data_IF_127293077408
#
_entry.id   IF_127293077408
#
_cell.length_a   1.000
_cell.length_b   1.000
_cell.length_c   1.000
_cell.angle_alpha   90.00
_cell.angle_beta   90.00
_cell.angle_gamma   90.00
#
_symmetry.space_group_name_H-M   'P 1'
#
loop_
_entity.id
_entity.type
_entity.pdbx_description
1 polymer ?
#
# COMPACT_ATOMS: atom_id res chain seq x y z
N UNK A 1 -23.69 59.05 -33.69
CA UNK A 1 -22.53 58.59 -33.28
C UNK A 1 -22.83 56.93 -32.37
N UNK A 2 -22.45 55.97 -32.79
CA UNK A 2 -22.87 54.73 -32.55
C UNK A 2 -21.62 54.26 -31.78
N UNK A 3 -21.50 53.97 -30.46
CA UNK A 3 -20.31 53.04 -29.60
C UNK A 3 -20.55 51.93 -29.44
N UNK A 4 -20.15 50.60 -30.41
CA UNK A 4 -19.89 49.51 -30.00
C UNK A 4 -19.17 48.86 -29.31
N UNK A 5 -19.72 48.26 -28.05
CA UNK A 5 -18.78 47.40 -27.09
C UNK A 5 -18.57 45.93 -27.27
N UNK A 6 -17.63 45.89 -27.48
CA UNK A 6 -17.34 44.44 -27.89
C UNK A 6 -16.27 43.95 -26.39
N UNK A 7 -17.31 42.68 -26.33
CA UNK A 7 -17.26 42.22 -24.90
C UNK A 7 -16.06 40.75 -25.12
N UNK A 8 -15.02 40.88 -25.08
CA UNK A 8 -13.91 39.59 -25.08
C UNK A 8 -14.27 38.60 -24.23
N UNK A 9 -14.41 37.57 -24.08
CA UNK A 9 -14.40 36.51 -23.38
C UNK A 9 -13.11 35.83 -23.02
N UNK A 10 -12.35 36.02 -22.09
CA UNK A 10 -10.89 35.47 -22.06
C UNK A 10 -11.31 33.81 -21.69
N UNK A 11 -10.66 32.92 -22.69
CA UNK A 11 -11.25 31.56 -22.18
C UNK A 11 -9.40 31.14 -21.19
N UNK A 12 -9.93 30.55 -20.01
CA UNK A 12 -8.75 30.90 -19.16
C UNK A 12 -8.13 29.53 -19.54
N UNK A 13 -7.22 28.98 -20.35
CA UNK A 13 -6.48 27.45 -20.64
C UNK A 13 -5.68 26.89 -19.40
N UNK A 14 -6.49 26.01 -18.46
CA UNK A 14 -6.00 25.51 -17.43
C UNK A 14 -4.79 24.93 -18.09
N UNK A 15 -3.75 24.50 -17.25
CA UNK A 15 -2.60 23.84 -17.78
C UNK A 15 -2.76 22.72 -16.81
N UNK A 16 -3.19 21.48 -17.85
CA UNK A 16 -3.07 20.34 -17.31
C UNK A 16 -1.85 19.19 -17.00
N UNK A 17 -1.03 19.88 -15.88
CA UNK A 17 -0.12 18.93 -15.31
C UNK A 17 0.05 17.80 -14.91
N UNK A 18 0.17 16.99 -16.21
CA UNK A 18 0.22 15.56 -16.30
C UNK A 18 1.27 14.69 -14.43
N UNK A 19 0.31 14.89 -13.85
CA UNK A 19 1.13 13.80 -13.11
C UNK A 19 1.99 12.66 -13.20
N UNK A 20 3.18 12.79 -13.82
CA UNK A 20 4.14 11.97 -14.21
C UNK A 20 3.86 10.83 -13.01
N UNK A 21 3.82 9.45 -13.17
CA UNK A 21 3.60 8.27 -12.10
C UNK A 21 5.02 8.33 -11.72
N UNK A 22 4.90 7.95 -10.22
CA UNK A 22 6.02 8.04 -9.45
C UNK A 22 6.27 5.99 -10.51
N UNK A 23 7.90 5.99 -10.17
CA UNK A 23 8.74 4.75 -10.49
C UNK A 23 8.06 3.66 -9.77
N UNK A 24 7.72 2.57 -9.86
CA UNK A 24 7.65 1.12 -8.85
C UNK A 24 8.36 0.93 -8.03
N UNK A 25 7.83 0.60 -6.72
CA UNK A 25 8.97 0.38 -5.99
C UNK A 25 8.39 -0.80 -5.40
N UNK A 26 9.49 -1.57 -4.89
CA UNK A 26 9.43 -2.66 -3.96
C UNK A 26 8.72 -1.89 -2.36
N UNK A 27 8.28 -3.40 -1.92
CA UNK A 27 8.25 -2.79 -0.31
C UNK A 27 9.06 -3.24 0.81
N UNK A 28 9.10 -3.05 1.71
CA UNK A 28 10.35 -4.28 2.81
C UNK A 28 9.52 -3.57 4.22
N UNK A 29 9.85 -5.10 5.04
CA UNK A 29 10.22 -4.68 6.57
C UNK A 29 11.08 -4.05 6.89
N UNK A 30 11.42 -3.02 7.97
CA UNK A 30 12.59 -2.62 8.61
C UNK A 30 13.05 -3.07 9.47
N UNK A 31 12.42 -3.72 10.36
CA UNK A 31 12.39 -4.62 11.88
C UNK A 31 11.94 -5.86 11.49
N UNK A 32 12.97 -6.55 12.76
CA UNK A 32 13.24 -7.43 12.97
C UNK A 32 11.35 -7.92 13.68
N UNK A 33 10.78 -8.97 13.29
CA UNK A 33 11.66 -10.18 12.60
C UNK A 33 11.36 -10.42 11.14
N UNK A 34 11.47 -8.94 10.35
CA UNK A 34 10.86 -8.61 8.49
C UNK A 34 11.77 -7.79 8.14
N UNK A 35 12.73 -7.75 8.84
CA UNK A 35 13.82 -6.76 8.62
C UNK A 35 14.42 -7.68 6.75
N UNK A 36 14.60 -6.49 6.02
CA UNK A 36 14.75 -7.26 3.96
C UNK A 36 13.90 -8.30 3.76
N UNK A 37 13.30 -8.52 4.55
CA UNK A 37 11.83 -9.08 3.76
C UNK A 37 10.78 -8.13 3.10
N UNK A 38 10.22 -8.68 1.72
CA UNK A 38 9.87 -7.48 0.95
C UNK A 38 8.10 -8.20 0.24
N UNK A 39 7.37 -7.26 0.50
CA UNK A 39 5.87 -7.54 0.14
C UNK A 39 5.61 -8.34 -1.70
N UNK A 40 5.07 -8.99 -1.81
CA UNK A 40 5.08 -9.76 -2.32
C UNK A 40 3.24 -11.17 -2.50
N UNK A 41 3.16 -11.15 -3.61
CA UNK A 41 2.20 -12.29 -3.16
C UNK A 41 2.93 -13.70 -3.25
N UNK A 42 2.20 -14.54 -2.77
CA UNK A 42 2.66 -16.24 -1.64
C UNK A 42 2.95 -17.09 -3.44
N UNK A 43 4.07 -17.78 -3.16
CA UNK A 43 4.18 -18.28 -4.46
C UNK A 43 2.66 -19.60 -4.55
N UNK A 44 2.63 -20.32 -3.64
CA UNK A 44 1.34 -20.76 -3.50
C UNK A 44 -0.15 -20.65 -3.98
N UNK A 45 -0.58 -19.07 -3.33
CA UNK A 45 -1.73 -18.49 -2.96
C UNK A 45 -1.37 -17.28 -3.85
N UNK A 46 -1.65 -16.69 -4.82
CA UNK A 46 -1.54 -15.50 -5.37
C UNK A 46 -2.30 -14.48 -4.82
N UNK A 47 -3.72 -14.83 -4.01
CA UNK A 47 -4.24 -13.78 -3.63
C UNK A 47 -3.77 -13.53 -2.05
N UNK A 48 -2.60 -14.67 -1.27
CA UNK A 48 -2.37 -14.27 0.01
C UNK A 48 -1.03 -13.42 -0.19
N UNK A 49 -1.15 -12.36 0.68
CA UNK A 49 -0.08 -11.39 0.62
C UNK A 49 0.72 -11.89 1.62
N UNK A 50 2.29 -11.69 1.73
CA UNK A 50 3.14 -12.21 2.46
C UNK A 50 4.58 -11.26 2.22
N UNK A 51 5.29 -10.84 3.10
CA UNK A 51 6.35 -10.56 3.12
C UNK A 51 7.64 -12.01 3.33
N UNK A 52 8.56 -12.26 2.02
CA UNK A 52 9.66 -13.13 1.71
C UNK A 52 10.52 -12.06 0.88
N UNK A 53 11.49 -13.39 0.45
CA UNK A 53 12.93 -13.03 0.46
C UNK A 53 12.82 -11.97 -0.84
N UNK A 54 13.83 -11.28 -1.11
CA UNK A 54 14.12 -10.17 -2.30
C UNK A 54 14.06 -10.53 -3.38
N UNK A 55 14.76 -11.96 -3.84
CA UNK A 55 14.91 -12.39 -5.01
C UNK A 55 13.27 -12.35 -5.67
N UNK A 56 11.75 -12.27 -4.76
CA UNK A 56 11.30 -12.70 -5.45
C UNK A 56 9.99 -11.63 -5.27
N UNK A 57 10.77 -10.64 -4.66
CA UNK A 57 9.91 -9.12 -4.35
C UNK A 57 9.45 -8.67 -5.49
N UNK A 58 7.71 -8.02 -5.42
CA UNK A 58 7.00 -7.49 -6.20
C UNK A 58 7.51 -6.11 -6.22
N UNK A 59 7.25 -5.18 -7.27
CA UNK A 59 7.30 -3.83 -7.52
C UNK A 59 5.97 -3.45 -7.57
N UNK A 60 5.70 -2.07 -7.26
CA UNK A 60 4.51 -1.71 -6.92
C UNK A 60 4.42 -0.19 -7.65
N UNK A 61 3.03 -0.10 -8.08
CA UNK A 61 3.11 1.04 -8.94
C UNK A 61 1.97 1.59 -7.32
N UNK A 62 2.49 2.85 -6.94
CA UNK A 62 2.01 3.56 -5.57
C UNK A 62 1.26 5.31 -6.03
N UNK A 63 -0.30 5.02 -5.92
CA UNK A 63 -0.99 6.25 -6.41
C UNK A 63 -2.33 6.41 -5.81
N UNK A 64 -2.61 6.32 -4.46
CA UNK A 64 -3.49 6.00 -3.48
C UNK A 64 -4.45 4.55 -3.91
N UNK A 65 -3.56 3.51 -4.54
CA UNK A 65 -3.91 1.98 -4.50
C UNK A 65 -2.39 1.49 -4.08
N UNK A 66 -2.15 0.63 -4.30
CA UNK A 66 -1.29 -0.19 -4.29
C UNK A 66 -1.23 -1.67 -5.45
N UNK A 67 -0.93 -1.29 -6.55
CA UNK A 67 -0.77 -2.05 -7.03
C UNK A 67 0.68 -2.85 -7.71
N UNK A 68 0.48 -4.25 -7.45
CA UNK A 68 1.90 -5.22 -8.43
C UNK A 68 1.50 -5.16 -9.88
N UNK A 69 2.99 -4.10 -9.99
CA UNK A 69 3.91 -4.33 -11.72
C UNK A 69 3.66 -6.10 -12.23
N UNK A 70 3.90 -7.24 -11.22
CA UNK A 70 4.05 -8.13 -12.14
C UNK A 70 2.63 -8.92 -12.08
N UNK A 71 1.40 -8.90 -10.68
CA UNK A 71 0.69 -9.61 -11.47
C UNK A 71 -0.74 -8.80 -12.14
N UNK A 72 -0.27 -7.31 -11.94
CA UNK A 72 -1.47 -6.43 -12.03
C UNK A 72 -2.83 -6.24 -11.21
N UNK A 73 -2.56 -6.78 -9.84
CA UNK A 73 -3.71 -7.15 -8.64
C UNK A 73 -3.09 -5.97 -7.73
N UNK A 74 -4.34 -5.40 -6.69
CA UNK A 74 -4.19 -4.12 -6.11
C UNK A 74 -4.69 -5.11 -4.82
N UNK A 75 -3.35 -4.43 -3.42
CA UNK A 75 -3.50 -4.53 -2.11
C UNK A 75 -4.78 -3.97 -1.90
N UNK A 76 -5.51 -4.98 -1.14
CA UNK A 76 -6.93 -4.19 -0.59
C UNK A 76 -6.65 -4.85 1.34
N UNK A 77 -7.26 -3.86 1.60
CA UNK A 77 -7.51 -4.66 3.44
C UNK A 77 -8.92 -4.86 3.27
N UNK A 78 -9.23 -5.97 4.45
CA UNK A 78 -10.44 -6.47 4.73
C UNK A 78 -11.38 -6.05 5.57
N UNK A 79 -12.28 -6.18 5.74
CA UNK A 79 -13.20 -5.51 6.64
C UNK A 79 -13.76 -6.70 8.02
N UNK A 80 -12.50 -7.17 8.67
CA UNK A 80 -12.27 -7.92 9.54
C UNK A 80 -12.81 -7.60 10.85
N UNK A 81 -13.54 -7.87 12.01
CA UNK A 81 -14.28 -7.74 13.07
C UNK A 81 -12.46 -7.49 14.08
N UNK A 82 -12.48 -8.27 14.03
CA UNK A 82 -10.55 -7.89 14.66
C UNK A 82 -9.78 -6.51 13.90
N UNK A 83 -8.85 -6.37 15.46
CA UNK A 83 -7.88 -4.76 15.28
C UNK A 83 -7.05 -5.33 14.71
N UNK A 84 -7.33 -6.63 13.97
CA UNK A 84 -6.29 -6.15 12.24
C UNK A 84 -6.67 -7.06 11.23
N UNK A 85 -6.61 -6.71 10.52
CA UNK A 85 -7.16 -6.61 8.73
C UNK A 85 -6.55 -7.52 7.99
N UNK A 86 -7.39 -8.19 7.78
CA UNK A 86 -7.18 -9.10 6.13
C UNK A 86 -5.94 -8.38 5.22
N UNK A 87 -5.02 -8.12 4.47
CA UNK A 87 -4.22 -8.27 3.62
C UNK A 87 -4.84 -9.02 2.30
N UNK A 88 -5.11 -8.72 1.10
CA UNK A 88 -5.47 -9.63 0.21
C UNK A 88 -4.82 -8.91 -1.09
N UNK A 89 -4.64 -9.58 -2.09
CA UNK A 89 -4.60 -9.68 -3.57
C UNK A 89 -5.43 -9.87 -4.46
N UNK A 90 -6.16 -8.65 -5.13
CA UNK A 90 -6.93 -8.59 -6.11
C UNK A 90 -7.55 -7.95 -7.50
N UNK A 91 -8.31 -8.58 -8.02
CA UNK A 91 -8.26 -8.06 -9.46
C UNK A 91 -8.53 -6.55 -9.41
N UNK A 92 -9.39 -6.19 -8.59
CA UNK A 92 -9.91 -4.46 -8.57
C UNK A 92 -9.21 -4.16 -7.24
N UNK A 93 -9.26 -2.70 -7.24
CA UNK A 93 -9.10 -2.11 -5.97
C UNK A 93 -10.56 -1.93 -5.06
N UNK A 94 -10.28 -2.41 -4.00
CA UNK A 94 -11.70 -2.29 -2.95
C UNK A 94 -11.34 -1.29 -2.20
N UNK A 95 -10.18 -0.39 -1.65
CA UNK A 95 -10.15 0.16 -0.52
C UNK A 95 -9.13 1.48 -1.35
N UNK A 96 -9.55 2.60 -1.04
CA UNK A 96 -8.43 3.90 -1.23
C UNK A 96 -7.66 3.93 -0.21
N UNK A 97 -7.33 3.03 0.53
CA UNK A 97 -7.05 4.01 2.25
C UNK A 97 -5.73 4.55 2.01
N UNK A 98 -4.69 3.79 1.07
CA UNK A 98 -3.34 3.43 1.01
C UNK A 98 -2.61 5.28 0.53
N UNK A 99 -1.94 5.58 1.75
CA UNK A 99 -0.93 6.68 1.44
C UNK A 99 0.63 5.95 1.42
N UNK A 100 1.41 7.17 2.22
CA UNK A 100 2.60 7.33 2.27
C UNK A 100 2.70 8.64 3.17
N UNK A 101 3.51 8.39 4.09
CA UNK A 101 4.12 9.09 5.50
C UNK A 101 5.75 9.15 5.06
N UNK A 102 6.60 10.11 4.28
CA UNK A 102 7.51 10.27 3.79
C UNK A 102 8.04 8.38 2.75
N UNK A 103 8.55 7.40 3.17
CA UNK A 103 8.86 6.06 2.52
C UNK A 103 7.81 5.43 3.33
N UNK A 104 7.08 5.18 4.13
CA UNK A 104 6.09 4.69 5.30
C UNK A 104 4.87 4.71 4.38
N UNK A 105 4.82 3.02 4.38
CA UNK A 105 3.43 3.19 3.78
C UNK A 105 2.04 3.15 5.04
N UNK A 106 1.21 4.26 4.39
CA UNK A 106 -0.13 3.80 5.69
C UNK A 106 -1.19 3.79 5.14
N UNK A 107 -2.25 3.79 5.88
CA UNK A 107 -3.51 4.62 6.01
C UNK A 107 -3.77 5.95 5.75
N UNK A 108 -4.26 6.48 4.87
CA UNK A 108 -4.21 7.76 5.23
C UNK A 108 -5.20 8.58 6.62
N UNK A 109 -5.08 9.81 6.91
CA UNK A 109 -5.96 9.97 8.30
C UNK A 109 -7.37 10.18 7.99
N UNK A 110 -7.78 10.57 6.25
CA UNK A 110 -9.01 10.87 5.86
C UNK A 110 -9.62 9.47 5.09
N UNK A 111 -8.99 8.19 5.61
CA UNK A 111 -9.61 7.29 5.38
C UNK A 111 -10.63 6.59 6.35
N UNK A 112 -11.84 5.56 6.09
CA UNK A 112 -12.90 5.21 7.13
C UNK A 112 -12.00 4.39 8.34
N UNK A 113 -10.10 3.86 8.34
CA UNK A 113 -9.77 3.65 9.35
C UNK A 113 -8.62 4.30 10.08
N UNK A 114 -8.66 5.59 9.37
CA UNK A 114 -7.93 6.75 10.05
C UNK A 114 -6.41 6.18 9.84
N UNK A 115 -5.80 6.99 10.61
CA UNK A 115 -4.12 7.01 9.91
C UNK A 115 -3.45 5.88 10.61
N UNK A 116 -3.23 4.15 10.14
CA UNK A 116 -2.48 3.59 10.55
C UNK A 116 -1.29 3.16 9.97
N UNK A 117 0.17 3.00 10.90
CA UNK A 117 1.28 2.41 9.89
C UNK A 117 1.94 1.27 10.72
N UNK A 118 0.91 0.36 11.61
CA UNK A 118 1.60 -0.74 12.40
C UNK A 118 0.64 -1.53 11.45
N UNK A 119 1.53 -3.04 11.34
CA UNK A 119 1.56 -3.97 11.12
C UNK A 119 1.36 -5.08 11.43
N UNK A 120 0.62 -6.38 11.96
CA UNK A 120 0.82 -7.29 12.35
C UNK A 120 1.39 -8.38 11.36
N UNK A 121 2.70 -8.94 11.81
CA UNK A 121 3.19 -9.79 10.81
C UNK A 121 3.13 -11.54 12.16
N UNK A 122 2.99 -12.83 11.14
CA UNK A 122 2.90 -13.92 11.80
C UNK A 122 4.02 -15.05 10.68
N UNK A 123 4.95 -15.69 11.37
CA UNK A 123 5.51 -17.23 10.09
C UNK A 123 4.43 -17.98 10.04
N UNK A 124 4.64 -17.91 8.64
CA UNK A 124 4.07 -19.01 7.91
C UNK A 124 5.36 -19.86 7.57
N UNK A 125 4.91 -20.76 6.62
CA UNK A 125 6.10 -21.68 5.82
C UNK A 125 7.67 -21.43 5.60
N UNK A 126 8.65 -22.05 5.23
CA UNK A 126 10.10 -21.77 5.12
C UNK A 126 10.18 -19.81 5.28
N UNK A 127 10.63 -19.24 4.63
CA UNK A 127 11.21 -17.95 5.01
C UNK A 127 10.02 -16.55 4.49
N UNK A 128 8.54 -17.15 5.15
CA UNK A 128 7.32 -15.96 4.63
C UNK A 128 7.02 -16.22 5.42
N UNK A 129 6.57 -14.54 6.11
CA UNK A 129 5.54 -14.27 6.64
C UNK A 129 4.59 -13.22 6.24
N UNK A 130 3.37 -14.05 7.11
CA UNK A 130 2.10 -13.32 6.66
C UNK A 130 1.95 -12.10 7.20
N UNK A 131 1.32 -10.99 6.89
CA UNK A 131 0.76 -9.21 7.13
C UNK A 131 -0.41 -8.86 7.04
N UNK A 132 -0.71 -8.59 8.18
CA UNK A 132 -2.74 -7.90 8.60
C UNK A 132 -2.05 -6.39 9.15
N UNK A 133 -3.35 -5.36 7.87
CA UNK A 133 -3.14 -4.21 8.94
C UNK A 133 -3.45 -4.18 10.44
N UNK A 134 -2.79 -3.64 11.36
CA UNK A 134 -2.88 -3.39 12.49
C UNK A 134 -3.60 -2.08 12.98
N UNK A 135 -4.86 -2.23 13.45
CA UNK A 135 -5.68 -1.07 13.90
C UNK A 135 -6.07 -1.04 15.33
N UNK A 136 -5.22 -2.13 16.12
CA UNK A 136 -5.45 -2.00 17.71
C UNK A 136 -4.75 -3.46 18.07
N UNK A 137 -4.73 -3.90 19.24
CA UNK A 137 -4.01 -4.61 19.60
C UNK A 137 -4.31 -6.56 19.69
N UNK A 138 -4.96 -6.56 18.90
CA UNK A 138 -5.41 -7.95 18.56
C UNK A 138 -4.26 -8.56 18.10
N UNK A 139 -4.01 -9.67 17.92
CA UNK A 139 -3.36 -10.64 17.06
C UNK A 139 -3.94 -12.03 16.46
N UNK A 140 -3.30 -12.41 15.67
CA UNK A 140 -3.75 -13.78 15.14
C UNK A 140 -3.47 -14.82 15.91
N UNK A 141 -4.23 -15.76 16.28
CA UNK A 141 -3.49 -17.21 17.44
C UNK A 141 -2.56 -17.60 16.03
N UNK A 142 -1.31 -18.12 17.14
CA UNK A 142 -0.31 -18.80 17.04
C UNK A 142 0.92 -18.13 17.19
N UNK A 143 2.02 -19.44 16.91
CA UNK A 143 3.40 -19.03 17.58
C UNK A 143 3.94 -18.22 16.32
N UNK A 144 5.16 -17.32 17.07
CA UNK A 144 6.22 -16.33 16.07
C UNK A 144 5.10 -15.40 15.03
N UNK A 145 3.81 -14.12 16.03
CA UNK A 145 3.79 -13.65 15.97
C UNK A 145 4.36 -12.18 16.40
N UNK A 146 4.67 -11.44 15.14
CA UNK A 146 4.62 -9.70 16.21
C UNK A 146 4.18 -8.48 15.55
N UNK A 147 4.07 -7.68 16.39
CA UNK A 147 3.03 -6.50 16.33
C UNK A 147 4.26 -5.26 15.96
N UNK A 148 3.54 -4.13 15.59
CA UNK A 148 3.60 -2.89 15.72
C UNK A 148 5.33 -2.89 14.52
N UNK A 149 5.01 -3.30 13.36
CA UNK A 149 5.89 -3.93 12.44
C UNK A 149 5.42 -2.39 11.15
N UNK A 150 6.34 -2.30 10.47
CA UNK A 150 6.66 -1.17 9.27
C UNK A 150 7.28 -1.65 7.84
N UNK A 151 6.18 -1.17 7.40
CA UNK A 151 6.63 -1.60 5.77
C UNK A 151 7.13 0.04 5.39
N UNK A 152 8.17 0.07 4.45
CA UNK A 152 8.27 0.84 3.70
C UNK A 152 8.79 0.67 2.09
N UNK A 153 9.03 1.74 1.61
CA UNK A 153 9.84 1.66 0.18
C UNK A 153 10.94 1.59 0.66
N UNK A 154 12.40 1.18 -0.31
CA UNK A 154 13.58 1.41 -0.10
C UNK A 154 13.63 2.85 0.03
N UNK A 155 14.19 2.89 0.88
CA UNK A 155 15.00 3.91 1.11
C UNK A 155 15.91 4.62 0.44
N UNK A 156 15.62 5.97 -0.78
CA UNK A 156 16.83 6.24 -1.82
C UNK A 156 18.30 6.55 -1.13
N UNK A 157 18.86 5.22 -1.73
CA UNK A 157 20.02 5.33 -1.13
C UNK A 157 20.95 6.06 -1.63
#
# INVERSE_FOLDING_TARGET
>A
MRLRLLIQAAAAALPFIGMTAAKPEKIRGVRDPIYHLYLQAHPRNASLVVLGPEATAEQFDIAGTIRSTKTARYLNIGTDSTSYKTLTFDNSSRTDAWGLEGDTIITRQGSSLGRNLNFVVCRLEGSYWQIWLQTGSAMPNGNGCSNYQTIHLPCLC
#
